data_IF_418958478133
#
_entry.id   IF_418958478133
#
_cell.length_a   1.000
_cell.length_b   1.000
_cell.length_c   1.000
_cell.angle_alpha   90.00
_cell.angle_beta   90.00
_cell.angle_gamma   90.00
#
_symmetry.space_group_name_H-M   'P 1'
#
loop_
_entity.id
_entity.type
_entity.pdbx_description
1 polymer ?
#
# COMPACT_ATOMS: atom_id res chain seq x y z
N UNK A 1 -20.58 -0.73 15.71
CA UNK A 1 -20.73 -2.32 15.28
C UNK A 1 -20.49 -2.77 16.38
N UNK A 2 -21.32 -4.20 17.05
CA UNK A 2 -21.05 -4.70 17.77
C UNK A 2 -19.83 -4.94 18.26
N UNK A 3 -18.75 -5.31 18.97
CA UNK A 3 -17.14 -5.76 19.46
C UNK A 3 -17.32 -7.08 18.88
N UNK A 4 -18.07 -8.19 19.14
CA UNK A 4 -18.42 -9.31 18.62
C UNK A 4 -18.50 -9.57 17.10
N UNK A 5 -19.05 -8.47 16.79
CA UNK A 5 -19.36 -9.07 14.83
C UNK A 5 -17.63 -8.38 14.38
N UNK A 6 -17.02 -7.15 15.28
CA UNK A 6 -16.02 -6.58 14.63
C UNK A 6 -14.95 -7.75 14.90
N UNK A 7 -14.93 -8.29 15.69
CA UNK A 7 -13.84 -9.43 16.15
C UNK A 7 -14.14 -10.93 15.18
N UNK A 8 -15.69 -11.15 14.81
CA UNK A 8 -15.63 -11.93 13.58
C UNK A 8 -15.27 -11.65 12.43
N UNK A 9 -15.22 -10.25 11.69
CA UNK A 9 -15.19 -9.85 10.55
C UNK A 9 -13.52 -9.69 10.48
N UNK A 10 -12.85 -9.38 11.57
CA UNK A 10 -11.24 -9.25 11.65
C UNK A 10 -10.56 -10.61 11.31
N UNK A 11 -11.38 -11.68 11.61
CA UNK A 11 -11.14 -12.81 12.03
C UNK A 11 -11.39 -13.65 10.43
N UNK A 12 -12.52 -12.82 10.17
CA UNK A 12 -12.93 -13.53 8.81
C UNK A 12 -11.97 -13.35 7.48
N UNK A 13 -10.99 -11.74 7.98
CA UNK A 13 -9.82 -11.39 7.15
C UNK A 13 -8.96 -12.04 7.22
N UNK A 14 -8.38 -12.10 7.97
CA UNK A 14 -7.39 -13.58 8.86
C UNK A 14 -7.29 -14.57 7.51
N UNK A 15 -8.63 -15.25 8.12
CA UNK A 15 -8.89 -16.50 7.12
C UNK A 15 -8.96 -16.30 5.84
N UNK A 16 -9.46 -15.43 5.17
CA UNK A 16 -9.29 -14.82 4.01
C UNK A 16 -7.82 -14.93 3.33
N UNK A 17 -6.75 -14.22 4.13
CA UNK A 17 -5.62 -14.58 3.52
C UNK A 17 -4.66 -15.75 3.87
N UNK A 18 -5.28 -16.19 4.78
CA UNK A 18 -4.38 -17.81 5.05
C UNK A 18 -4.42 -18.41 4.19
N UNK A 19 -5.97 -18.71 4.21
CA UNK A 19 -6.37 -19.80 2.80
C UNK A 19 -5.46 -19.36 1.80
N UNK A 20 -5.55 -18.02 1.03
CA UNK A 20 -4.82 -17.81 -0.27
C UNK A 20 -3.46 -18.25 0.00
N UNK A 21 -2.65 -18.05 1.49
CA UNK A 21 -1.36 -18.71 1.49
C UNK A 21 -1.05 -20.04 1.14
N UNK A 22 -2.05 -20.65 1.87
CA UNK A 22 -2.11 -21.73 1.87
C UNK A 22 -2.53 -22.97 0.19
N UNK A 23 -2.99 -22.26 -0.22
CA UNK A 23 -3.44 -22.83 -1.49
C UNK A 23 -2.53 -23.12 -2.35
N UNK A 24 -2.79 -24.32 -2.77
CA UNK A 24 -2.10 -24.64 -4.23
C UNK A 24 -3.39 -24.79 -5.47
N UNK A 25 -4.70 -24.48 -4.98
CA UNK A 25 -5.61 -24.87 -5.94
C UNK A 25 -6.22 -23.76 -6.70
N UNK A 26 -6.64 -22.81 -7.40
CA UNK A 26 -6.74 -21.89 -7.68
C UNK A 26 -8.31 -21.63 -7.51
N UNK A 27 -8.94 -22.38 -7.75
CA UNK A 27 -10.34 -22.09 -6.69
C UNK A 27 -10.47 -21.36 -5.48
N UNK A 28 -9.30 -22.68 -4.45
CA UNK A 28 -9.17 -22.21 -3.40
C UNK A 28 -8.74 -20.80 -2.75
N UNK A 29 -7.81 -20.33 -3.90
CA UNK A 29 -7.04 -19.09 -3.76
C UNK A 29 -8.22 -18.02 -4.26
N UNK A 30 -8.61 -18.48 -5.29
CA UNK A 30 -10.41 -17.82 -5.28
C UNK A 30 -11.59 -17.49 -4.21
N UNK A 31 -11.50 -18.24 -3.66
CA UNK A 31 -12.65 -18.04 -2.39
C UNK A 31 -11.76 -17.53 -1.12
N UNK A 32 -10.45 -17.76 -0.97
CA UNK A 32 -9.99 -17.06 -0.04
C UNK A 32 -9.74 -15.12 -0.81
N UNK A 33 -10.26 -14.89 -1.63
CA UNK A 33 -9.71 -13.71 -1.96
C UNK A 33 -11.46 -13.59 -1.56
N UNK A 34 -12.42 -13.91 -2.21
CA UNK A 34 -13.82 -13.45 -1.92
C UNK A 34 -14.24 -13.44 -0.72
N UNK A 35 -13.60 -14.20 0.74
CA UNK A 35 -14.05 -14.38 1.85
C UNK A 35 -13.28 -12.89 1.88
N UNK A 36 -12.42 -12.47 2.00
CA UNK A 36 -11.51 -10.75 2.12
C UNK A 36 -12.03 -10.01 1.46
N UNK A 37 -13.00 -9.80 0.50
CA UNK A 37 -13.72 -8.92 0.07
C UNK A 37 -14.96 -8.82 1.02
N UNK A 38 -15.52 -9.68 0.83
CA UNK A 38 -17.04 -9.64 2.14
C UNK A 38 -16.22 -9.51 3.06
N UNK A 39 -15.30 -9.76 3.80
CA UNK A 39 -15.61 -9.46 5.36
C UNK A 39 -14.96 -7.97 5.75
N UNK A 40 -14.32 -7.16 4.79
CA UNK A 40 -13.87 -5.74 4.73
C UNK A 40 -15.14 -5.02 4.45
N UNK A 41 -15.64 -5.30 3.15
CA UNK A 41 -17.28 -4.30 3.10
C UNK A 41 -18.01 -4.11 4.26
N UNK A 42 -18.18 -4.57 5.21
CA UNK A 42 -19.00 -3.73 7.11
C UNK A 42 -17.89 -2.86 7.02
N UNK A 43 -16.57 -3.06 7.36
CA UNK A 43 -15.90 -2.35 8.20
C UNK A 43 -15.72 -1.31 7.24
N UNK A 44 -15.74 -1.06 5.86
CA UNK A 44 -16.01 0.22 5.03
C UNK A 44 -17.05 1.44 5.78
N UNK A 45 -18.25 0.67 5.63
CA UNK A 45 -19.28 0.87 6.07
C UNK A 45 -20.03 1.44 7.36
N UNK A 46 -18.90 1.05 8.44
CA UNK A 46 -19.31 1.45 9.72
C UNK A 46 -20.46 2.73 10.22
N UNK A 47 -19.99 3.64 9.78
CA UNK A 47 -20.83 5.37 10.37
C UNK A 47 -21.73 5.61 9.49
N UNK A 48 -22.22 4.84 8.27
CA UNK A 48 -23.90 4.87 7.61
C UNK A 48 -23.75 6.00 6.87
N UNK A 49 -22.29 7.10 7.09
CA UNK A 49 -22.16 7.96 5.94
C UNK A 49 -22.35 7.95 4.49
N UNK A 50 -23.50 8.39 3.80
CA UNK A 50 -23.38 8.42 1.94
C UNK A 50 -21.90 8.13 1.68
N UNK A 51 -20.93 9.19 1.73
CA UNK A 51 -19.60 8.92 1.22
C UNK A 51 -18.94 7.67 1.16
N UNK A 52 -19.02 7.30 2.98
CA UNK A 52 -18.64 5.97 3.24
C UNK A 52 -18.90 4.57 2.33
N UNK A 53 -20.53 4.95 2.23
CA UNK A 53 -21.72 3.81 1.40
C UNK A 53 -21.21 3.77 -0.14
N UNK A 54 -20.95 4.94 -0.21
CA UNK A 54 -20.37 5.57 -2.01
C UNK A 54 -19.09 4.84 -2.15
N UNK A 55 -18.03 4.53 -0.90
CA UNK A 55 -16.61 4.38 -1.31
C UNK A 55 -17.02 2.36 -1.18
N UNK A 56 -17.83 2.23 -0.51
CA UNK A 56 -17.86 0.54 0.07
C UNK A 56 -18.59 0.44 -1.52
N UNK A 57 -19.42 0.92 -2.42
CA UNK A 57 -20.24 0.50 -3.86
C UNK A 57 -18.70 0.40 -4.66
N UNK A 58 -18.02 1.35 -4.60
CA UNK A 58 -16.84 1.56 -5.92
C UNK A 58 -15.98 0.25 -5.01
N UNK A 59 -15.62 0.08 -3.80
CA UNK A 59 -14.48 -0.91 -3.56
C UNK A 59 -15.31 -2.59 -4.10
N UNK A 60 -16.58 -2.48 -3.59
CA UNK A 60 -17.29 -4.03 -4.28
C UNK A 60 -17.29 -4.45 -5.58
N UNK A 61 -17.46 -3.26 -6.44
CA UNK A 61 -17.97 -3.50 -7.98
C UNK A 61 -16.16 -3.63 -8.64
N UNK A 62 -15.23 -2.90 -7.94
CA UNK A 62 -14.25 -3.23 -8.74
C UNK A 62 -13.33 -4.74 -8.03
N UNK A 63 -13.94 -4.89 -6.82
CA UNK A 63 -13.37 -5.93 -6.24
C UNK A 63 -14.34 -7.71 -6.81
N UNK A 64 -15.25 -7.57 -7.24
CA UNK A 64 -16.28 -8.21 -7.24
C UNK A 64 -15.80 -8.70 -9.37
N UNK A 65 -15.85 -7.42 -9.89
CA UNK A 65 -14.86 -7.95 -11.47
C UNK A 65 -13.74 -8.37 -11.43
N UNK A 66 -12.94 -7.70 -10.15
CA UNK A 66 -11.70 -8.64 -10.32
C UNK A 66 -11.60 -9.84 -10.15
N UNK A 67 -12.51 -10.22 -9.04
CA UNK A 67 -12.29 -11.91 -8.84
C UNK A 67 -13.21 -12.79 -10.07
N UNK A 68 -14.12 -11.97 -10.55
CA UNK A 68 -15.02 -12.84 -11.72
C UNK A 68 -13.55 -12.85 -12.68
N UNK A 69 -13.05 -12.28 -13.05
CA UNK A 69 -12.31 -12.47 -13.95
C UNK A 69 -11.20 -13.49 -13.93
N UNK A 70 -10.51 -13.37 -12.43
CA UNK A 70 -9.87 -14.35 -11.68
C UNK A 70 -10.23 -15.82 -12.20
N UNK A 71 -11.82 -16.01 -11.75
CA UNK A 71 -12.11 -17.40 -11.90
C UNK A 71 -12.13 -17.22 -13.53
N UNK A 72 -12.61 -16.46 -14.06
CA UNK A 72 -12.48 -17.20 -15.51
C UNK A 72 -11.27 -17.21 -16.17
N UNK A 73 -10.27 -16.69 -15.74
CA UNK A 73 -8.68 -16.95 -15.96
C UNK A 73 -8.95 -18.21 -15.66
N UNK A 74 -9.10 -18.75 -14.63
CA UNK A 74 -8.60 -20.26 -14.19
C UNK A 74 -9.59 -21.35 -14.46
N UNK A 75 -10.32 -20.61 -15.23
CA UNK A 75 -11.63 -21.75 -15.94
C UNK A 75 -10.89 -21.92 -17.25
N UNK A 76 -10.25 -21.15 -17.67
CA UNK A 76 -9.92 -20.55 -19.03
C UNK A 76 -8.72 -22.33 -19.12
N UNK A 77 -7.78 -21.59 -17.80
CA UNK A 77 -6.26 -22.65 -17.76
C UNK A 77 -7.13 -23.92 -17.60
N UNK A 78 -7.73 -24.27 -17.01
CA UNK A 78 -8.38 -25.29 -16.81
C UNK A 78 -8.73 -26.21 -17.99
N UNK A 79 -9.55 -25.24 -19.02
CA UNK A 79 -9.98 -25.91 -20.10
C UNK A 79 -8.61 -25.93 -21.52
N UNK A 80 -8.17 -25.45 -21.39
CA UNK A 80 -7.04 -25.43 -21.84
C UNK A 80 -5.56 -26.58 -21.64
N UNK A 81 -5.35 -26.69 -20.24
CA UNK A 81 -4.13 -27.68 -20.04
C UNK A 81 -4.81 -28.31 -19.15
N UNK A 82 -6.15 -28.42 -18.41
CA UNK A 82 -6.21 -29.68 -17.72
C UNK A 82 -6.08 -29.19 -16.45
N UNK A 83 -5.12 -27.89 -15.68
CA UNK A 83 -4.32 -27.90 -14.91
C UNK A 83 -5.11 -27.13 -13.89
N UNK A 84 -5.06 -26.78 -12.76
CA UNK A 84 -5.35 -26.49 -11.80
C UNK A 84 -4.38 -25.78 -10.89
N UNK A 85 -3.29 -26.07 -10.57
CA UNK A 85 -2.37 -25.63 -9.84
C UNK A 85 -2.04 -24.19 -10.65
N UNK A 86 -1.48 -23.35 -8.99
CA UNK A 86 -1.09 -21.93 -9.16
C UNK A 86 -0.01 -21.97 -10.10
N UNK A 87 1.08 -22.71 -10.19
CA UNK A 87 2.65 -22.49 -10.43
C UNK A 87 2.68 -23.36 -12.05
N UNK A 88 1.64 -23.82 -12.16
CA UNK A 88 1.79 -24.28 -13.26
C UNK A 88 0.60 -23.88 -14.55
N UNK A 89 0.88 -22.23 -15.18
CA UNK A 89 0.39 -21.15 -15.70
C UNK A 89 1.14 -21.56 -17.14
N UNK A 90 1.23 -21.65 -18.11
CA UNK A 90 1.90 -22.08 -19.14
C UNK A 90 1.48 -20.78 -20.72
N UNK A 91 0.02 -20.64 -20.13
CA UNK A 91 -0.48 -20.48 -21.72
C UNK A 91 -0.66 -18.59 -21.23
N UNK A 92 -0.48 -17.87 -22.34
CA UNK A 92 0.06 -16.58 -22.49
C UNK A 92 -1.47 -15.72 -22.26
N UNK A 93 -2.64 -16.14 -22.79
CA UNK A 93 -3.93 -15.49 -22.08
C UNK A 93 -3.98 -15.74 -21.26
N UNK A 94 -4.42 -16.64 -19.87
CA UNK A 94 -4.90 -17.02 -18.54
C UNK A 94 -3.61 -16.20 -18.15
N UNK A 95 -2.81 -16.09 -17.93
CA UNK A 95 -1.57 -15.66 -17.18
C UNK A 95 -1.86 -13.96 -17.33
N UNK A 96 -2.18 -13.42 -18.80
CA UNK A 96 -2.21 -11.79 -18.79
C UNK A 96 -3.28 -11.99 -17.98
N UNK A 97 -5.02 -12.61 -17.71
CA UNK A 97 -6.02 -11.90 -17.52
C UNK A 97 -5.81 -12.00 -16.09
N UNK A 98 -4.74 -12.87 -15.71
CA UNK A 98 -4.87 -13.03 -14.01
C UNK A 98 -4.19 -12.16 -13.46
N UNK A 99 -3.06 -11.56 -14.00
CA UNK A 99 -1.62 -10.61 -13.90
C UNK A 99 -3.03 -9.36 -13.92
N UNK A 100 -3.61 -9.03 -14.94
CA UNK A 100 -4.91 -7.65 -15.24
C UNK A 100 -5.76 -7.84 -13.71
N UNK A 101 -6.18 -9.11 -13.33
CA UNK A 101 -7.37 -8.73 -12.30
C UNK A 101 -7.13 -9.02 -10.80
N UNK A 102 -5.42 -9.56 -10.64
CA UNK A 102 -4.75 -9.18 -9.42
C UNK A 102 -4.22 -7.87 -9.59
N UNK A 103 -3.94 -6.66 -10.64
CA UNK A 103 -3.15 -5.52 -10.80
C UNK A 103 -4.77 -4.41 -10.33
N UNK A 104 -5.68 -5.24 -10.46
CA UNK A 104 -6.92 -4.46 -10.61
C UNK A 104 -7.45 -4.45 -9.00
N UNK A 105 -7.26 -5.67 -8.37
CA UNK A 105 -7.47 -6.10 -6.81
C UNK A 105 -6.49 -4.92 -5.78
N UNK A 106 -5.26 -5.07 -6.56
CA UNK A 106 -3.75 -4.05 -5.35
C UNK A 106 -4.51 -2.73 -6.21
N UNK A 107 -4.82 -1.96 -7.50
CA UNK A 107 -4.86 -1.00 -7.57
C UNK A 107 -3.83 -0.28 -8.41
N UNK A 108 -3.28 -1.38 -9.20
CA UNK A 108 -1.85 -0.90 -10.35
C UNK A 108 -2.52 -0.09 -11.17
N UNK A 109 -1.41 1.36 -11.54
CA UNK A 109 -2.33 1.77 -13.06
C UNK A 109 -2.06 0.57 -14.59
N UNK A 110 -3.32 0.92 -15.00
CA UNK A 110 -4.56 2.45 -15.30
C UNK A 110 -5.21 1.58 -14.60
N UNK A 111 -5.70 0.79 -13.74
CA UNK A 111 -6.67 0.51 -13.32
C UNK A 111 -6.90 1.24 -11.46
N UNK A 112 -5.98 1.74 -11.56
CA UNK A 112 -5.54 2.46 -10.02
C UNK A 112 -6.69 3.24 -9.60
N UNK A 113 -7.81 4.28 -9.86
CA UNK A 113 -8.87 5.16 -10.20
C UNK A 113 -9.58 4.86 -9.03
N UNK A 114 -9.88 3.53 -8.70
CA UNK A 114 -10.87 3.26 -7.59
C UNK A 114 -10.45 3.64 -6.19
N UNK A 115 -9.07 3.53 -6.17
CA UNK A 115 -7.77 3.44 -5.01
C UNK A 115 -8.24 5.11 -4.34
N UNK A 116 -8.18 6.05 -4.93
CA UNK A 116 -7.60 7.21 -3.50
C UNK A 116 -9.38 7.98 -3.54
N UNK A 117 -10.38 7.29 -4.29
CA UNK A 117 -11.68 7.48 -4.54
C UNK A 117 -12.17 7.03 -2.94
N UNK A 118 -12.18 5.52 -2.70
CA UNK A 118 -12.31 4.97 -2.08
C UNK A 118 -11.70 4.87 -0.17
N UNK A 119 -10.55 5.33 -0.73
CA UNK A 119 -9.37 5.83 0.52
C UNK A 119 -10.08 6.73 1.25
N UNK A 120 -10.49 7.63 0.35
CA UNK A 120 -10.84 9.26 0.84
C UNK A 120 -12.61 8.94 1.78
N UNK A 121 -12.97 8.03 1.40
CA UNK A 121 -15.09 7.84 2.02
C UNK A 121 -14.26 7.10 3.30
N UNK A 122 -13.06 6.46 3.73
CA UNK A 122 -13.02 6.00 4.84
C UNK A 122 -12.31 5.81 5.93
N UNK A 123 -12.48 5.99 7.20
CA UNK A 123 -11.95 6.44 8.19
C UNK A 123 -10.13 6.11 8.18
N UNK A 124 -9.27 6.20 9.08
CA UNK A 124 -8.16 6.42 8.92
C UNK A 124 -7.95 5.20 9.50
N UNK A 125 -8.72 3.76 10.11
CA UNK A 125 -7.86 2.88 10.58
C UNK A 125 -8.28 1.88 9.44
N UNK A 126 -9.33 1.74 8.76
CA UNK A 126 -10.24 0.98 7.58
C UNK A 126 -9.47 1.23 6.54
N UNK A 127 -8.69 2.90 6.10
CA UNK A 127 -7.67 2.93 5.27
C UNK A 127 -6.56 2.24 5.43
N UNK A 128 -5.62 2.41 6.57
CA UNK A 128 -4.93 1.71 7.15
C UNK A 128 -5.09 -0.28 6.85
N UNK A 129 -6.05 -0.93 7.08
CA UNK A 129 -6.45 -2.00 6.96
C UNK A 129 -6.35 -2.11 5.43
N UNK A 130 -6.58 -1.39 4.47
CA UNK A 130 -6.81 -1.60 2.95
C UNK A 130 -5.44 -1.70 2.28
N UNK A 131 -4.51 0.15 2.65
CA UNK A 131 -3.35 -0.31 2.72
C UNK A 131 -2.41 -0.79 2.67
N UNK A 132 -2.36 -1.88 3.57
CA UNK A 132 -1.91 -2.87 4.11
C UNK A 132 -2.33 -4.26 3.99
N UNK A 133 -3.70 -4.90 4.90
CA UNK A 133 -3.73 -5.78 4.70
C UNK A 133 -4.33 -6.48 3.65
N UNK A 134 -5.00 -5.96 2.84
CA UNK A 134 -5.90 -5.64 1.60
C UNK A 134 -5.17 -6.16 0.42
N UNK A 135 -3.77 -5.62 0.21
CA UNK A 135 -2.00 -6.23 -0.47
C UNK A 135 -1.83 -7.12 -0.50
N UNK A 136 -1.71 -8.28 0.49
CA UNK A 136 -1.02 -9.20 1.23
C UNK A 136 -1.21 -10.28 0.12
N UNK A 137 -2.66 -10.78 0.33
CA UNK A 137 -3.25 -11.87 -0.11
C UNK A 137 -3.09 -11.92 -2.06
N UNK A 138 -3.28 -10.90 -2.91
CA UNK A 138 -3.11 -10.38 -4.31
C UNK A 138 -1.84 -10.93 -4.40
N UNK A 139 -0.87 -9.94 -3.87
CA UNK A 139 0.27 -9.45 -3.79
C UNK A 139 1.55 -11.57 -3.40
N UNK A 140 0.88 -12.16 -3.31
CA UNK A 140 1.41 -13.11 -2.79
C UNK A 140 0.74 -14.39 -3.95
N UNK A 141 -0.51 -14.48 -4.48
CA UNK A 141 -0.56 -14.61 -5.43
C UNK A 141 -0.01 -14.42 -7.48
N UNK A 142 0.53 -13.19 -6.85
CA UNK A 142 1.41 -12.43 -8.45
C UNK A 142 2.72 -13.24 -8.13
N UNK A 143 3.70 -13.30 -6.75
CA UNK A 143 4.41 -14.16 -7.01
C UNK A 143 5.06 -15.23 -7.00
N UNK A 144 3.97 -16.28 -6.80
CA UNK A 144 3.56 -17.59 -7.02
C UNK A 144 3.52 -17.52 -8.58
N UNK A 145 2.61 -16.94 -9.22
CA UNK A 145 2.29 -17.01 -10.67
C UNK A 145 3.90 -16.83 -11.70
N UNK A 146 4.58 -16.38 -11.14
CA UNK A 146 5.98 -15.67 -11.97
C UNK A 146 5.66 -15.97 -13.75
N UNK A 147 5.14 -14.27 -13.78
CA UNK A 147 4.46 -14.78 -15.68
C UNK A 147 6.06 -14.69 -16.26
N UNK A 148 6.04 -15.49 -17.32
CA UNK A 148 6.82 -15.64 -18.32
C UNK A 148 7.54 -14.23 -19.10
N UNK A 149 6.07 -13.74 -19.32
CA UNK A 149 6.40 -12.17 -19.83
C UNK A 149 7.20 -11.02 -19.13
N UNK A 150 7.81 -10.52 -19.48
CA UNK A 150 8.40 -9.89 -18.58
C UNK A 150 7.66 -8.16 -18.49
N UNK A 151 7.68 -8.06 -19.53
CA UNK A 151 7.31 -6.78 -20.40
C UNK A 151 5.91 -6.29 -19.92
N UNK A 152 4.95 -6.70 -19.80
CA UNK A 152 3.68 -6.76 -18.23
C UNK A 152 3.61 -6.20 -17.49
N UNK A 153 4.57 -6.88 -16.37
CA UNK A 153 4.89 -6.22 -15.07
C UNK A 153 5.42 -4.70 -15.08
N UNK A 154 6.56 -4.74 -16.07
CA UNK A 154 7.32 -3.58 -16.14
C UNK A 154 6.81 -2.43 -16.78
N UNK A 155 6.01 -2.70 -17.60
CA UNK A 155 4.65 -1.39 -18.11
C UNK A 155 3.83 -1.28 -16.88
N UNK A 156 3.04 -2.27 -16.38
CA UNK A 156 2.44 -2.25 -15.01
C UNK A 156 2.86 -1.10 -13.97
N UNK A 157 4.54 -1.49 -13.62
CA UNK A 157 5.19 -0.71 -12.66
C UNK A 157 5.99 0.18 -12.90
N UNK A 158 6.18 0.85 -14.02
CA UNK A 158 6.59 1.45 -15.12
C UNK A 158 5.67 3.00 -15.00
N UNK A 159 4.69 2.36 -15.31
CA UNK A 159 2.64 3.36 -15.58
C UNK A 159 2.69 3.61 -14.02
N UNK A 160 2.42 2.85 -13.16
CA UNK A 160 1.92 2.81 -11.81
C UNK A 160 2.91 4.15 -10.76
N UNK A 161 4.43 3.67 -10.88
CA UNK A 161 5.03 4.97 -10.22
C UNK A 161 5.02 6.15 -10.95
N UNK A 162 4.57 6.28 -11.98
CA UNK A 162 4.56 7.88 -13.01
C UNK A 162 3.20 8.20 -12.66
N UNK A 163 1.97 7.50 -12.58
CA UNK A 163 0.43 8.14 -12.42
C UNK A 163 0.58 8.04 -10.56
N UNK A 164 1.53 7.47 -9.89
CA UNK A 164 0.96 7.22 -8.39
C UNK A 164 1.84 9.11 -7.90
N UNK A 165 3.24 9.34 -8.69
CA UNK A 165 3.96 10.66 -8.54
C UNK A 165 2.52 11.55 -8.88
N UNK A 166 2.79 11.76 -10.14
CA UNK A 166 1.59 13.14 -10.80
C UNK A 166 0.84 13.36 -10.23
N UNK A 167 -0.05 12.35 -9.90
CA UNK A 167 -1.54 12.15 -9.13
C UNK A 167 -1.41 12.82 -7.76
N UNK A 168 -0.58 12.23 -6.90
CA UNK A 168 -0.16 12.89 -5.50
C UNK A 168 0.09 14.64 -5.55
N UNK A 169 0.77 15.24 -6.66
CA UNK A 169 1.13 16.38 -6.43
C UNK A 169 -0.18 17.44 -6.19
N UNK A 170 -1.67 17.18 -7.39
CA UNK A 170 -2.08 17.54 -6.96
C UNK A 170 -3.40 17.38 -5.66
N UNK A 171 -3.32 17.01 -4.80
CA UNK A 171 -4.17 16.04 -3.88
C UNK A 171 -3.95 17.11 -2.43
N UNK A 172 -4.39 17.35 -1.68
CA UNK A 172 -4.86 18.40 -0.20
C UNK A 172 -5.29 17.67 0.48
N UNK A 173 -5.95 16.60 0.13
CA UNK A 173 -6.23 15.43 1.37
C UNK A 173 -5.29 14.48 1.43
N UNK A 174 -4.78 14.22 2.57
CA UNK A 174 -3.90 13.27 3.28
C UNK A 174 -4.35 12.02 3.01
N UNK A 175 -5.46 11.13 3.00
CA UNK A 175 -6.15 10.05 2.34
C UNK A 175 -5.51 9.60 1.09
N UNK A 176 -5.57 10.72 -0.10
CA UNK A 176 -5.79 10.99 -0.77
C UNK A 176 -3.64 10.84 -1.73
N UNK A 177 -3.13 11.42 -1.00
CA UNK A 177 -1.78 11.60 -1.02
C UNK A 177 -1.34 10.41 -0.40
N UNK A 178 -1.70 9.63 0.11
CA UNK A 178 -1.27 8.41 0.62
C UNK A 178 -1.81 6.99 -0.26
N UNK A 179 -3.46 7.28 -0.92
CA UNK A 179 -3.60 6.17 -1.39
C UNK A 179 -2.07 6.45 -2.84
N UNK A 180 -1.82 7.76 -3.45
CA UNK A 180 -1.28 7.78 -4.69
C UNK A 180 0.53 7.34 -4.16
N UNK A 181 0.39 7.41 -3.00
CA UNK A 181 2.10 6.75 -2.50
C UNK A 181 1.96 5.38 -2.89
N UNK A 182 0.74 4.46 -2.50
CA UNK A 182 0.53 3.51 -2.37
C UNK A 182 0.75 3.01 -3.71
N UNK A 183 0.53 3.57 -4.43
CA UNK A 183 0.23 3.35 -5.74
C UNK A 183 1.62 2.97 -6.43
N UNK A 184 2.16 4.20 -5.99
CA UNK A 184 4.22 4.43 -6.43
C UNK A 184 4.60 3.38 -6.24
N UNK A 185 4.24 2.79 -4.58
CA UNK A 185 5.24 1.80 -4.09
C UNK A 185 4.56 0.57 -4.77
N UNK A 186 3.44 0.27 -4.64
CA UNK A 186 3.45 -0.91 -5.56
C UNK A 186 3.96 -1.32 -7.38
N UNK A 187 4.16 -0.08 -7.56
CA UNK A 187 4.69 -0.01 -8.89
C UNK A 187 6.14 -0.34 -8.44
N UNK A 188 6.94 0.23 -7.61
CA UNK A 188 8.32 -0.34 -7.69
C UNK A 188 8.31 -1.90 -7.15
N UNK A 189 7.52 -2.47 -6.03
CA UNK A 189 7.56 -3.78 -6.10
C UNK A 189 7.18 -4.88 -7.05
N UNK A 190 6.68 -3.94 -8.15
CA UNK A 190 6.40 -5.07 -9.70
C UNK A 190 7.08 -4.81 -10.13
N UNK A 191 8.12 -3.65 -10.57
CA UNK A 191 9.05 -3.73 -11.08
C UNK A 191 10.07 -4.84 -10.82
N UNK A 192 10.22 -5.15 -9.80
CA UNK A 192 11.39 -6.54 -9.21
C UNK A 192 10.46 -7.60 -9.03
N UNK A 193 9.54 -7.81 -9.26
CA UNK A 193 8.40 -9.15 -8.51
C UNK A 193 9.52 -10.10 -9.47
N UNK A 194 9.80 -10.10 -10.93
CA UNK A 194 9.72 -11.35 -11.63
C UNK A 194 11.67 -11.49 -11.64
N UNK A 195 12.33 -10.31 -11.04
CA UNK A 195 13.77 -10.29 -11.43
C UNK A 195 14.12 -11.34 -9.99
N UNK A 196 13.53 -11.06 -8.36
CA UNK A 196 14.19 -11.08 -7.19
C UNK A 196 12.52 -10.81 -6.56
N UNK A 197 11.91 -12.04 -6.04
CA UNK A 197 10.78 -12.45 -5.18
C UNK A 197 11.19 -11.86 -4.02
N UNK A 198 12.03 -12.00 -3.18
CA UNK A 198 12.60 -11.97 -1.84
C UNK A 198 12.95 -9.93 -2.34
N UNK A 199 13.58 -9.52 -2.81
CA UNK A 199 13.49 -8.41 -2.69
C UNK A 199 12.17 -7.53 -2.97
N UNK A 200 11.02 -8.29 -3.40
CA UNK A 200 9.53 -7.49 -3.22
C UNK A 200 8.93 -7.60 -2.16
N UNK A 201 9.17 -9.21 -1.43
CA UNK A 201 8.83 -9.24 -0.02
C UNK A 201 9.28 -8.29 0.80
N UNK A 202 10.76 -7.92 0.50
CA UNK A 202 11.43 -6.85 1.96
C UNK A 202 10.85 -5.67 1.66
N UNK A 203 10.74 -5.31 0.33
CA UNK A 203 9.71 -3.82 -0.39
C UNK A 203 8.30 -3.56 0.40
N UNK A 204 7.82 -4.70 0.16
CA UNK A 204 6.60 -5.28 0.90
C UNK A 204 6.56 -4.67 2.73
N UNK A 205 7.32 -5.46 2.77
CA UNK A 205 7.61 -5.41 4.72
C UNK A 205 7.68 -4.23 4.99
N UNK A 206 8.54 -3.15 4.48
CA UNK A 206 9.00 -1.80 4.70
C UNK A 206 8.47 -0.91 4.62
N UNK A 207 7.65 -0.91 3.17
CA UNK A 207 6.29 -0.43 3.03
C UNK A 207 5.14 -0.60 3.95
N UNK A 208 4.93 -1.87 4.74
CA UNK A 208 3.79 -2.08 5.81
C UNK A 208 4.25 -0.95 7.12
N UNK A 209 5.73 -1.25 7.58
CA UNK A 209 5.88 -0.57 8.46
C UNK A 209 5.65 1.08 8.04
N UNK A 210 6.48 1.85 7.18
CA UNK A 210 6.24 3.17 6.69
C UNK A 210 4.85 3.40 7.13
N UNK A 211 4.09 2.75 5.97
CA UNK A 211 2.32 3.37 5.74
C UNK A 211 1.89 3.14 7.55
N UNK A 212 2.15 1.86 8.32
CA UNK A 212 1.43 1.77 9.63
C UNK A 212 1.70 3.24 10.07
N UNK A 213 3.02 3.63 10.42
CA UNK A 213 3.63 4.49 10.98
C UNK A 213 2.82 6.20 11.02
N UNK A 214 2.47 6.46 9.38
CA UNK A 214 2.07 7.25 8.86
C UNK A 214 0.96 7.26 9.15
N UNK A 215 -0.27 6.65 8.76
CA UNK A 215 -1.51 6.24 9.11
C UNK A 215 -1.78 6.69 10.56
N UNK A 216 -1.00 6.16 11.60
CA UNK A 216 -1.05 6.12 13.34
C UNK A 216 -0.73 7.69 13.78
N UNK A 217 0.65 8.28 12.79
CA UNK A 217 0.53 9.44 12.86
C UNK A 217 -0.63 10.49 12.80
N UNK A 218 -1.13 10.48 11.62
CA UNK A 218 -2.56 11.09 11.67
C UNK A 218 -3.76 10.67 12.34
N UNK A 219 -3.88 9.85 12.79
CA UNK A 219 -5.08 9.43 13.85
C UNK A 219 -4.65 9.91 15.26
N UNK A 220 -3.32 10.21 15.70
CA UNK A 220 -3.07 10.70 16.86
C UNK A 220 -3.41 11.99 16.65
N UNK A 221 -2.93 12.71 15.46
CA UNK A 221 -3.16 14.07 15.47
C UNK A 221 -4.19 14.38 14.90
N UNK A 222 -5.52 13.52 14.92
CA UNK A 222 -6.80 13.34 13.92
C UNK A 222 -6.68 14.53 12.70
N UNK A 223 -6.04 14.51 12.06
CA UNK A 223 -5.39 15.05 10.89
C UNK A 223 -6.14 14.43 9.86
N UNK A 224 -6.96 14.88 8.92
CA UNK A 224 -7.78 14.61 7.50
C UNK A 224 -6.60 15.25 6.06
N UNK A 225 -6.51 16.52 6.78
CA UNK A 225 -6.55 17.63 5.36
C UNK A 225 -4.77 18.60 5.92
N UNK A 226 -4.13 18.45 4.85
CA UNK A 226 -3.01 19.94 4.99
C UNK A 226 -3.25 20.81 6.07
N UNK A 227 -4.42 21.71 5.53
CA UNK A 227 -4.41 22.81 6.40
C UNK A 227 -4.45 21.96 8.52
N UNK A 228 -5.33 20.95 8.48
CA UNK A 228 -5.36 20.73 10.07
C UNK A 228 -4.24 19.76 10.12
N UNK A 229 -3.67 19.11 9.18
CA UNK A 229 -2.05 18.91 9.81
C UNK A 229 -0.81 20.16 10.28
N UNK A 230 -1.38 20.93 9.16
CA UNK A 230 -0.52 22.19 10.21
C UNK A 230 -0.80 22.94 11.29
N UNK A 231 -1.63 22.58 11.94
CA UNK A 231 -1.81 23.54 13.10
C UNK A 231 -1.31 22.17 13.77
N UNK A 232 -1.02 21.10 13.56
CA UNK A 232 -0.91 20.08 14.47
C UNK A 232 0.36 20.17 15.81
N UNK A 233 0.79 20.97 15.06
CA UNK A 233 2.72 21.44 15.79
C UNK A 233 2.35 22.18 17.20
N UNK A 234 0.66 22.73 17.65
CA UNK A 234 0.70 23.13 18.63
C UNK A 234 0.13 22.15 19.91
N UNK A 235 -0.58 21.05 18.90
CA UNK A 235 -0.86 19.89 20.01
C UNK A 235 -0.26 19.15 19.91
N UNK A 236 1.18 18.66 19.63
CA UNK A 236 1.61 17.76 19.93
C UNK A 236 3.59 18.05 18.90
N UNK A 237 3.65 19.05 19.65
CA UNK A 237 5.13 19.36 18.95
C UNK A 237 6.11 17.83 18.88
N UNK A 238 6.07 17.09 19.75
CA UNK A 238 7.21 16.26 19.41
C UNK A 238 6.92 15.26 18.43
N UNK A 239 5.66 14.87 18.34
CA UNK A 239 5.06 14.18 16.93
C UNK A 239 5.22 14.67 15.58
N UNK A 240 4.71 15.66 16.02
CA UNK A 240 4.86 17.24 14.41
C UNK A 240 6.68 16.92 14.23
N UNK A 241 7.85 17.06 15.18
CA UNK A 241 8.71 16.78 14.78
C UNK A 241 9.16 15.69 14.04
N UNK A 242 8.91 14.34 14.20
CA UNK A 242 9.32 13.19 14.04
C UNK A 242 8.56 13.16 12.51
N UNK A 243 7.16 12.97 12.21
CA UNK A 243 6.61 13.16 11.06
C UNK A 243 7.09 13.39 9.97
N UNK A 244 7.83 14.44 9.66
CA UNK A 244 8.31 14.68 8.70
C UNK A 244 9.33 13.46 8.00
N UNK A 245 9.96 13.13 9.16
CA UNK A 245 11.26 11.79 8.89
C UNK A 245 10.30 10.50 8.43
N UNK A 246 8.83 10.47 9.09
CA UNK A 246 8.21 9.09 8.43
C UNK A 246 7.81 9.59 7.19
N UNK A 247 7.28 10.64 6.82
CA UNK A 247 6.97 10.71 4.94
C UNK A 247 8.57 10.80 4.32
N UNK A 248 9.54 11.21 4.93
CA UNK A 248 10.60 11.64 4.04
C UNK A 248 10.86 10.02 3.51
N UNK A 249 10.79 8.97 4.78
CA UNK A 249 11.19 7.38 4.84
C UNK A 249 10.22 7.32 3.47
N UNK A 250 9.05 7.62 3.42
CA UNK A 250 8.11 6.90 2.34
C UNK A 250 8.81 7.66 0.73
N UNK A 251 9.35 8.81 0.90
CA UNK A 251 10.20 9.19 -0.29
C UNK A 251 10.92 8.80 -0.29
N UNK A 252 11.97 7.95 0.40
CA UNK A 252 13.43 7.23 0.67
C UNK A 252 14.59 7.89 0.42
N UNK A 253 14.49 8.49 0.96
CA UNK A 253 15.77 9.83 1.24
C UNK A 253 16.70 9.23 1.78
N UNK A 254 17.89 9.15 1.28
CA UNK A 254 19.35 8.96 2.31
C UNK A 254 19.22 9.80 3.55
N UNK A 255 19.35 8.95 5.08
CA UNK A 255 19.90 8.20 5.78
C UNK A 255 18.40 7.26 5.81
N UNK A 256 17.73 7.06 5.49
CA UNK A 256 16.31 6.95 6.27
C UNK A 256 15.90 5.43 5.44
N UNK A 257 14.87 4.28 5.96
CA UNK A 257 14.81 3.18 5.73
C UNK A 257 14.16 2.85 4.44
N UNK A 258 13.36 3.77 3.51
CA UNK A 258 13.07 3.87 2.75
C UNK A 258 13.66 3.67 1.89
N UNK A 259 14.77 4.44 1.70
CA UNK A 259 16.00 4.21 0.97
C UNK A 259 15.92 3.07 0.30
N UNK A 260 16.58 2.02 1.53
CA UNK A 260 16.98 0.38 1.07
C UNK A 260 16.49 -0.02 0.53
N UNK A 261 14.84 -0.48 0.29
CA UNK A 261 14.22 -0.92 -1.15
C UNK A 261 15.12 -0.40 -2.50
N UNK A 262 14.30 0.94 -2.81
CA UNK A 262 14.50 1.91 -3.61
C UNK A 262 16.16 1.70 -4.09
N UNK A 263 16.86 1.55 -3.47
CA UNK A 263 18.34 1.84 -4.09
C UNK A 263 18.57 0.08 -4.36
N UNK A 264 18.32 -0.83 -3.24
CA UNK A 264 18.19 -2.29 -4.19
C UNK A 264 17.54 -2.65 -5.49
N UNK A 265 16.61 -2.40 -5.46
CA UNK A 265 15.60 -2.43 -6.82
C UNK A 265 16.26 -2.17 -7.75
N UNK A 266 17.12 -0.44 -7.71
CA UNK A 266 17.85 0.07 -8.99
C UNK A 266 19.15 -0.97 -9.14
N UNK A 267 19.89 -1.23 -8.29
CA UNK A 267 20.80 -2.50 -7.97
C UNK A 267 20.46 -3.85 -8.84
N UNK A 268 19.02 -3.77 -9.02
CA UNK A 268 19.04 -5.79 -9.87
C UNK A 268 18.25 -4.49 -11.00
N UNK A 269 17.80 -3.89 -11.13
CA UNK A 269 17.08 -3.92 -12.81
C UNK A 269 18.25 -2.77 -13.26
N UNK A 270 19.48 -2.58 -12.88
CA UNK A 270 20.99 -2.44 -13.69
C UNK A 270 21.60 -3.80 -13.87
N UNK A 271 21.68 -4.21 -13.27
CA UNK A 271 22.31 -5.82 -13.28
C UNK A 271 21.75 -6.97 -14.49
N UNK A 272 20.26 -6.36 -14.49
CA UNK A 272 19.45 -6.90 -15.86
C UNK A 272 19.55 -6.01 -16.71
N UNK A 273 20.99 -5.57 -17.24
CA UNK A 273 20.63 -4.59 -18.20
C UNK A 273 19.20 -3.75 -18.56
N UNK A 274 18.50 -3.66 -17.56
CA UNK A 274 17.72 -2.51 -17.74
C UNK A 274 17.56 -1.09 -17.35
N UNK A 275 18.62 -0.37 -17.57
CA UNK A 275 19.36 0.79 -16.92
C UNK A 275 18.16 1.84 -17.28
N UNK A 276 17.74 1.65 -18.97
CA UNK A 276 16.42 3.26 -19.14
C UNK A 276 15.26 3.15 -18.34
N UNK A 277 14.93 1.97 -17.88
CA UNK A 277 13.80 1.59 -16.89
C UNK A 277 13.94 2.32 -15.49
N UNK A 278 15.38 1.66 -14.98
CA UNK A 278 15.77 2.06 -13.55
C UNK A 278 15.75 3.33 -13.47
N UNK A 279 16.72 4.31 -14.50
CA UNK A 279 16.40 5.78 -14.68
C UNK A 279 15.58 6.24 -14.65
N UNK A 280 14.26 5.90 -15.41
CA UNK A 280 12.73 6.22 -15.27
C UNK A 280 12.00 6.01 -14.25
N UNK A 281 11.85 4.74 -13.32
CA UNK A 281 11.56 4.68 -11.84
C UNK A 281 12.04 5.56 -10.76
N UNK A 282 13.61 6.29 -11.57
CA UNK A 282 14.33 6.82 -10.00
C UNK A 282 13.74 8.22 -10.53
N UNK A 283 13.63 8.79 -11.60
CA UNK A 283 12.86 10.33 -11.90
C UNK A 283 11.65 10.43 -11.16
N UNK A 284 10.58 9.29 -11.20
CA UNK A 284 9.16 9.03 -10.92
C UNK A 284 9.65 9.08 -9.70
N UNK A 285 10.22 8.84 -8.49
CA UNK A 285 10.45 8.71 -7.17
C UNK A 285 10.66 10.37 -6.90
N UNK A 286 11.41 11.26 -7.16
CA UNK A 286 11.22 12.48 -6.80
C UNK A 286 10.30 13.23 -6.87
N UNK A 287 8.87 12.55 -8.23
CA UNK A 287 7.83 13.25 -7.77
C UNK A 287 6.86 12.96 -6.60
N UNK A 288 7.52 11.83 -6.11
CA UNK A 288 6.77 11.24 -5.10
C UNK A 288 7.41 12.05 -3.42
N UNK A 289 8.60 12.38 -3.89
CA UNK A 289 9.16 12.88 -2.75
C UNK A 289 8.72 14.68 -2.71
N UNK A 290 8.81 14.72 -3.66
CA UNK A 290 8.35 16.24 -3.61
C UNK A 290 6.74 16.63 -2.90
N UNK A 291 5.81 16.13 -3.17
CA UNK A 291 4.57 15.79 -2.30
C UNK A 291 4.95 15.83 -0.73
N UNK A 292 6.17 14.72 -0.46
CA UNK A 292 5.76 14.82 0.93
C UNK A 292 6.94 16.07 1.58
N UNK A 293 7.92 16.35 0.49
CA UNK A 293 8.33 17.56 1.50
C UNK A 293 7.75 18.92 1.21
N UNK A 294 6.19 18.61 0.50
CA UNK A 294 5.20 19.86 0.85
C UNK A 294 4.75 19.37 2.07
N UNK A 295 4.34 18.34 2.37
CA UNK A 295 3.65 17.56 4.00
C UNK A 295 4.88 18.39 5.03
N UNK A 296 5.80 18.17 5.24
CA UNK A 296 6.83 18.66 5.90
C UNK A 296 6.83 19.74 5.96
N UNK A 297 6.87 20.54 5.19
CA UNK A 297 6.95 21.95 5.07
C UNK A 297 5.53 22.66 5.79
N UNK A 298 4.42 22.36 5.40
CA UNK A 298 3.60 22.84 6.45
C UNK A 298 3.39 22.13 7.42
N UNK A 299 3.89 21.46 8.07
CA UNK A 299 3.51 20.82 9.55
C UNK A 299 4.83 20.59 10.10
N UNK A 300 5.89 21.18 10.03
CA UNK A 300 7.22 21.20 11.11
C UNK A 300 7.68 22.45 10.77
N UNK A 301 8.46 22.36 9.27
CA UNK A 301 9.07 23.72 9.25
C UNK A 301 8.48 25.11 9.03
N UNK A 302 7.58 24.94 8.76
CA UNK A 302 6.73 26.18 9.15
C UNK A 302 5.67 26.18 10.15
N UNK A 303 5.78 27.75 10.58
CA UNK A 303 4.62 27.97 11.82
C UNK A 303 3.53 28.33 11.25
N UNK A 304 2.32 28.15 10.97
CA UNK A 304 1.01 28.15 10.69
C UNK A 304 0.07 28.61 11.55
N UNK A 305 -0.45 30.05 11.28
CA UNK A 305 -1.39 30.22 12.23
C UNK A 305 -2.47 29.51 12.74
N UNK A 306 -2.52 29.22 14.15
CA UNK A 306 -3.77 28.56 14.98
C UNK A 306 -5.08 29.46 15.67
N UNK A 307 -5.83 28.42 16.23
CA UNK A 307 -7.07 29.18 16.20
C UNK A 307 -6.82 29.28 18.09
N UNK A 308 -7.67 30.27 18.26
CA UNK A 308 -7.70 30.09 20.17
C UNK A 308 -8.36 28.87 20.70
N UNK A 309 -9.32 28.02 20.14
CA UNK A 309 -10.02 26.67 20.43
C UNK A 309 -8.74 25.79 20.79
N UNK A 310 -7.45 25.85 19.82
CA UNK A 310 -6.39 24.82 19.88
C UNK A 310 -5.32 24.62 20.93
N UNK A 311 -5.48 25.87 22.02
CA UNK A 311 -4.95 25.82 23.20
C UNK A 311 -5.91 24.98 24.48
N UNK A 312 -7.01 24.25 24.07
CA UNK A 312 -7.91 23.21 25.29
C UNK A 312 -6.92 22.08 25.27
N UNK A 313 -6.23 21.74 24.14
CA UNK A 313 -5.91 20.58 24.07
C UNK A 313 -4.44 20.47 24.93
N UNK A 314 -4.12 21.83 25.32
CA UNK A 314 -2.97 21.47 25.81
C UNK A 314 -2.82 21.15 27.54
N UNK A 315 -3.90 21.33 28.14
CA UNK A 315 -4.16 20.96 29.24
C UNK A 315 -4.98 19.30 29.54
N UNK A 316 -5.16 18.74 28.26
CA UNK A 316 -5.70 17.47 28.52
C UNK A 316 -4.63 16.26 28.15
N UNK A 317 -4.29 15.26 28.59
CA UNK A 317 -3.69 13.89 28.07
C UNK A 317 -4.15 13.51 27.30
N UNK A 318 -3.63 13.02 26.58
CA UNK A 318 -3.86 12.00 25.39
C UNK A 318 -4.58 10.10 25.67
N UNK A 319 -5.41 10.08 25.77
CA UNK A 319 -5.62 8.76 26.07
C UNK A 319 -5.58 7.57 25.41
N UNK A 320 -4.71 7.68 23.48
CA UNK A 320 -4.31 6.88 23.22
C UNK A 320 -3.30 5.53 23.56
N UNK A 321 -3.07 4.18 22.98
CA UNK A 321 -2.11 3.94 23.25
C UNK A 321 -0.80 4.54 22.11
N UNK A 322 0.46 5.10 22.79
CA UNK A 322 1.70 5.28 21.66
C UNK A 322 2.42 4.03 21.53
N UNK A 323 2.68 3.18 21.82
CA UNK A 323 3.48 2.37 21.95
C UNK A 323 3.88 1.30 20.20
N UNK A 324 2.68 1.66 19.98
CA UNK A 324 2.64 1.04 18.12
C UNK A 324 2.98 2.33 17.89
N UNK A 325 3.09 3.00 17.92
CA UNK A 325 3.04 4.67 17.18
C UNK A 325 4.85 4.45 16.95
N UNK A 326 5.41 4.47 18.33
CA UNK A 326 6.47 4.47 18.77
C UNK A 326 7.27 3.37 18.56
N UNK A 327 7.34 2.38 17.99
CA UNK A 327 7.90 0.99 17.24
C UNK A 327 8.01 1.45 16.04
N UNK A 328 6.56 1.54 15.75
CA UNK A 328 6.50 1.83 13.74
C UNK A 328 7.62 2.98 13.20
N UNK A 329 7.71 4.61 14.51
CA UNK A 329 9.14 5.25 14.25
C UNK A 329 9.96 5.17 14.07
N UNK A 330 10.23 4.72 15.38
CA UNK A 330 12.02 4.47 15.07
C UNK A 330 12.33 2.57 14.09
N UNK A 331 11.36 2.24 13.58
CA UNK A 331 11.67 0.91 12.56
C UNK A 331 11.76 2.08 11.39
N UNK A 332 10.83 2.86 11.15
CA UNK A 332 11.32 3.46 10.00
C UNK A 332 12.15 4.36 9.80
N UNK A 333 13.03 5.05 10.92
CA UNK A 333 14.10 5.51 11.03
C UNK A 333 15.48 5.23 11.18
N UNK A 334 15.62 3.80 11.84
CA UNK A 334 16.69 3.51 11.97
C UNK A 334 17.65 2.18 11.21
N UNK A 335 16.02 1.16 10.64
CA UNK A 335 17.10 -0.25 9.91
C UNK A 335 17.99 -0.08 8.74
N UNK A 336 18.31 1.39 8.13
CA UNK A 336 19.06 1.45 7.13
C UNK A 336 20.52 0.74 7.15
N UNK A 337 21.18 1.05 8.85
CA UNK A 337 22.43 0.58 8.60
C UNK A 337 22.24 -1.26 9.09
N UNK A 338 20.94 -2.19 8.88
CA UNK A 338 20.77 -3.45 8.99
C UNK A 338 20.96 -3.52 7.60
N UNK A 339 20.69 -2.86 6.68
CA UNK A 339 21.08 -3.76 5.50
C UNK A 339 21.86 -4.77 4.61
N UNK A 340 22.88 -4.87 5.19
CA UNK A 340 24.00 -5.73 4.72
C UNK A 340 23.60 -7.19 5.29
N UNK A 341 22.83 -7.13 6.84
CA UNK A 341 22.08 -8.44 7.59
C UNK A 341 20.49 -8.35 6.34
N UNK A 342 20.09 -7.71 6.27
CA UNK A 342 19.06 -7.63 5.61
C UNK A 342 19.05 -8.35 4.22
N UNK A 343 20.08 -8.22 3.81
CA UNK A 343 21.10 -8.85 2.23
C UNK A 343 21.00 -10.08 2.67
N UNK A 344 22.07 -10.56 3.56
CA UNK A 344 22.21 -11.60 3.93
C UNK A 344 20.93 -12.97 4.18
N UNK A 345 20.70 -12.62 5.19
CA UNK A 345 18.83 -12.96 5.09
C UNK A 345 18.38 -13.53 4.43
N UNK A 346 17.86 -12.55 3.12
CA UNK A 346 16.96 -12.92 2.45
C UNK A 346 18.00 -13.26 0.98
N UNK A 347 18.91 -13.70 1.01
CA UNK A 347 19.99 -14.29 0.15
C UNK A 347 19.46 -13.34 -1.40
N UNK A 348 20.04 -12.12 -1.42
CA UNK A 348 19.54 -11.14 -2.36
C UNK A 348 21.27 -10.80 -2.96
#
# INVERSE_FOLDING_TARGET
MNPYILATLLFGLGLGTTITFASSHWLLAWMGLEMNTLAIIPLMAQHHHPRAVEATTKYFLTQATAAAMLLFASTTNAWLTGQWDIQQMTHPLPITLITLALALKIGLAPIHSWLPEVLQGLDLTTGLILSTWQKLAPFALLLQIQPANSTILIAFGLTSTLVGGWGGLNQTQLRKILAYSSIAHLGWMILVAQFSPSLTLLTLLTYFVMTFSAFLVFKLTKSTNINMLATSWAKAPALTALAPLVLLSLGGLPPLTGFMPKWLILQELAKQDLAPTATLAAMSALLSLYFYLRLSYAMALTISPNNLAGTIPWRLPHSQFTLPLAIGTTTTLLLLPLTPAAVALLTL
#
